data_IF_707500422854
#
_entry.id   IF_707500422854
#
_cell.length_a   1.000
_cell.length_b   1.000
_cell.length_c   1.000
_cell.angle_alpha   90.00
_cell.angle_beta   90.00
_cell.angle_gamma   90.00
#
_symmetry.space_group_name_H-M   'P 1'
#
loop_
_entity.id
_entity.type
_entity.pdbx_description
1 polymer ?
#
# COMPACT_ATOMS: atom_id res chain seq x y z
N UNK A 1 -5.45 10.22 -15.86
CA UNK A 1 -4.98 9.11 -15.96
C UNK A 1 -5.10 7.98 -16.53
N UNK A 2 -5.21 7.27 -17.47
CA UNK A 2 -5.00 6.61 -18.52
C UNK A 2 -4.89 4.93 -17.96
N UNK A 3 -6.21 4.50 -17.15
CA UNK A 3 -6.58 3.35 -16.27
C UNK A 3 -6.29 2.02 -16.89
N UNK A 4 -6.24 1.88 -18.79
CA UNK A 4 -5.36 0.84 -19.57
C UNK A 4 -4.03 0.49 -18.68
N UNK A 5 -3.44 1.30 -19.16
CA UNK A 5 -1.84 1.46 -19.06
C UNK A 5 -1.90 0.78 -17.30
N UNK A 6 -2.63 1.40 -16.48
CA UNK A 6 -2.41 1.00 -14.93
C UNK A 6 -3.14 -0.55 -14.98
N UNK A 7 -3.66 -0.92 -15.85
CA UNK A 7 -4.10 -2.07 -15.51
C UNK A 7 -3.37 -2.87 -15.49
N UNK A 8 -2.80 -3.22 -17.35
CA UNK A 8 -1.89 -3.60 -17.76
C UNK A 8 -0.55 -3.91 -16.91
N UNK A 9 -0.16 -2.84 -16.24
CA UNK A 9 1.22 -2.64 -15.84
C UNK A 9 1.07 -3.94 -14.20
N UNK A 10 -0.24 -3.58 -13.68
CA UNK A 10 -1.02 -4.26 -12.16
C UNK A 10 -0.72 -5.66 -12.37
N UNK A 11 -1.52 -6.40 -13.94
CA UNK A 11 -1.56 -7.35 -13.90
C UNK A 11 -0.49 -8.12 -14.30
N UNK A 12 0.58 -7.29 -15.27
CA UNK A 12 1.70 -7.89 -15.47
C UNK A 12 2.75 -7.85 -14.02
N UNK A 13 2.38 -6.86 -13.48
CA UNK A 13 3.67 -6.90 -12.29
C UNK A 13 3.25 -8.37 -11.32
N UNK A 14 2.42 -8.66 -11.00
CA UNK A 14 1.19 -9.61 -10.33
C UNK A 14 2.21 -11.09 -10.65
N UNK A 15 1.81 -11.03 -11.78
CA UNK A 15 2.92 -12.49 -12.88
C UNK A 15 4.05 -12.36 -12.59
N UNK A 16 4.52 -11.30 -13.09
CA UNK A 16 5.97 -11.18 -12.98
C UNK A 16 6.72 -11.30 -11.79
N UNK A 17 6.35 -10.86 -10.10
CA UNK A 17 6.63 -10.80 -8.83
C UNK A 17 6.57 -12.27 -8.35
N UNK A 18 5.34 -13.37 -9.00
CA UNK A 18 5.17 -14.47 -8.32
C UNK A 18 6.79 -15.41 -9.18
N UNK A 19 6.82 -14.91 -10.74
CA UNK A 19 7.79 -15.61 -11.24
C UNK A 19 8.88 -15.86 -10.59
N UNK A 20 9.31 -14.01 -10.22
CA UNK A 20 10.35 -13.91 -9.49
C UNK A 20 11.16 -14.45 -7.91
N UNK A 21 9.84 -14.26 -7.74
CA UNK A 21 10.06 -14.59 -6.06
C UNK A 21 9.74 -16.68 -6.08
N UNK A 22 9.02 -17.37 -7.18
CA UNK A 22 9.56 -18.57 -7.12
C UNK A 22 10.79 -18.68 -7.77
N UNK A 23 11.16 -18.18 -8.82
CA UNK A 23 12.51 -18.39 -8.89
C UNK A 23 13.90 -18.39 -7.82
N UNK A 24 13.33 -17.07 -7.04
CA UNK A 24 14.20 -17.03 -5.52
C UNK A 24 14.65 -18.11 -4.85
N UNK A 25 12.84 -18.72 -4.54
CA UNK A 25 12.76 -19.73 -3.57
C UNK A 25 13.80 -21.39 -4.21
N UNK A 26 13.76 -20.91 -5.56
CA UNK A 26 14.36 -22.28 -6.50
C UNK A 26 15.79 -22.77 -5.87
N UNK A 27 16.04 -20.90 -6.33
CA UNK A 27 17.72 -20.79 -5.70
C UNK A 27 18.15 -21.37 -4.49
N UNK A 28 17.23 -21.16 -3.78
CA UNK A 28 17.15 -21.36 -2.58
C UNK A 28 17.19 -23.09 -1.88
N UNK A 29 16.64 -23.83 -2.71
CA UNK A 29 16.10 -25.08 -3.28
C UNK A 29 15.25 -25.64 -2.89
N UNK A 30 14.27 -24.65 -3.18
CA UNK A 30 12.85 -24.98 -2.30
C UNK A 30 11.76 -24.88 -3.92
N UNK A 31 10.81 -26.18 -4.14
CA UNK A 31 10.24 -25.61 -5.34
C UNK A 31 8.90 -26.66 -4.99
N UNK A 32 7.44 -26.03 -4.86
CA UNK A 32 6.56 -27.12 -4.15
C UNK A 32 6.95 -27.33 -2.90
N UNK A 33 6.64 -28.68 -2.72
CA UNK A 33 6.61 -29.46 -1.66
C UNK A 33 8.08 -29.81 -1.44
N UNK A 34 8.76 -30.03 -2.74
CA UNK A 34 10.18 -30.14 -2.17
C UNK A 34 11.30 -29.01 -1.82
N UNK A 35 11.85 -29.56 -0.50
CA UNK A 35 12.66 -28.47 0.32
C UNK A 35 14.20 -29.67 0.21
N UNK A 36 14.36 -29.25 -0.47
CA UNK A 36 16.58 -29.97 -0.39
C UNK A 36 16.91 -29.33 0.82
N UNK A 37 17.61 -30.60 1.41
CA UNK A 37 18.72 -30.02 2.60
C UNK A 37 19.48 -28.61 2.21
N UNK A 38 19.82 -28.25 3.16
CA UNK A 38 21.55 -27.46 3.44
C UNK A 38 22.77 -28.40 2.97
N UNK A 39 23.36 -28.24 2.47
CA UNK A 39 24.59 -28.80 2.60
C UNK A 39 25.77 -28.30 3.17
N UNK A 40 26.18 -28.79 4.67
CA UNK A 40 27.46 -28.11 5.00
C UNK A 40 29.06 -29.06 4.42
N UNK A 41 29.59 -27.67 4.31
CA UNK A 41 31.06 -28.34 3.21
C UNK A 41 31.79 -28.34 4.47
N UNK A 42 31.74 -26.87 5.74
CA UNK A 42 32.65 -26.94 6.67
C UNK A 42 32.02 -25.97 7.98
N UNK A 43 32.77 -25.94 8.82
CA UNK A 43 32.01 -25.26 10.23
C UNK A 43 31.17 -24.22 9.90
N UNK A 44 32.02 -22.99 8.99
CA UNK A 44 31.46 -21.57 8.41
C UNK A 44 30.73 -21.48 6.92
N UNK A 45 31.16 -22.92 6.58
CA UNK A 45 30.46 -23.06 4.96
C UNK A 45 29.27 -23.68 4.64
N UNK A 46 28.35 -22.97 4.92
CA UNK A 46 27.23 -23.93 4.31
C UNK A 46 26.47 -22.92 3.16
N UNK A 47 26.28 -23.89 2.25
CA UNK A 47 25.26 -23.60 0.73
C UNK A 47 24.22 -24.53 0.45
N UNK A 48 23.58 -24.07 -0.57
CA UNK A 48 22.69 -24.40 -1.54
C UNK A 48 22.60 -24.07 -2.76
N UNK A 49 22.49 -25.22 -3.66
CA UNK A 49 22.42 -25.36 -4.82
C UNK A 49 24.06 -24.74 -5.39
N UNK A 50 24.77 -25.11 -4.93
CA UNK A 50 26.12 -24.48 -5.01
C UNK A 50 26.86 -22.67 -4.22
N UNK A 51 25.93 -21.80 -4.31
CA UNK A 51 25.69 -21.09 -3.55
C UNK A 51 26.09 -20.92 -1.88
N UNK A 52 26.98 -20.38 -1.33
CA UNK A 52 26.98 -20.06 -0.18
C UNK A 52 25.98 -18.94 0.33
N UNK A 53 25.41 -19.57 1.83
CA UNK A 53 24.63 -18.82 2.10
C UNK A 53 25.25 -17.66 3.56
N UNK A 54 24.92 -16.63 3.56
CA UNK A 54 25.05 -15.67 4.58
C UNK A 54 24.57 -16.44 6.09
N UNK A 55 25.11 -15.94 7.40
CA UNK A 55 24.59 -16.54 8.47
C UNK A 55 22.98 -15.96 8.78
N UNK A 56 22.63 -14.87 8.57
CA UNK A 56 21.52 -14.50 8.30
C UNK A 56 20.20 -15.05 7.77
N UNK A 57 20.82 -15.48 6.47
CA UNK A 57 20.12 -15.93 4.82
C UNK A 57 19.88 -17.41 5.72
N UNK A 58 20.54 -18.43 6.48
CA UNK A 58 19.96 -19.72 7.00
C UNK A 58 19.11 -19.67 7.82
N UNK A 59 19.03 -18.50 8.49
CA UNK A 59 17.43 -18.31 9.59
C UNK A 59 16.24 -17.32 8.95
N UNK A 60 16.71 -16.75 8.03
CA UNK A 60 15.24 -16.28 6.64
C UNK A 60 14.56 -17.78 6.07
N UNK A 61 15.80 -18.85 5.83
CA UNK A 61 15.40 -19.38 4.70
C UNK A 61 15.00 -20.36 5.77
N UNK A 62 15.21 -20.63 7.04
CA UNK A 62 14.58 -21.85 8.01
C UNK A 62 12.93 -21.28 8.60
N UNK A 63 12.86 -20.33 8.63
CA UNK A 63 11.11 -19.19 8.12
C UNK A 63 10.40 -19.25 7.58
N UNK A 64 11.30 -19.49 6.59
CA UNK A 64 10.83 -19.78 5.03
C UNK A 64 9.86 -21.35 4.74
N UNK A 65 11.28 -21.98 5.07
CA UNK A 65 10.47 -23.36 5.31
C UNK A 65 9.41 -23.66 5.90
N UNK A 66 9.36 -22.72 7.75
CA UNK A 66 8.38 -23.28 8.41
C UNK A 66 7.08 -22.76 7.75
N UNK A 67 7.28 -21.78 7.42
CA UNK A 67 5.86 -20.61 6.90
C UNK A 67 5.35 -21.49 5.51
N UNK A 68 5.85 -22.37 4.36
CA UNK A 68 6.04 -23.15 3.41
C UNK A 68 4.89 -24.58 4.05
N UNK A 69 5.41 -24.95 5.06
CA UNK A 69 5.02 -26.51 5.69
C UNK A 69 3.43 -26.23 6.31
N UNK A 70 3.41 -24.55 6.25
CA UNK A 70 1.83 -24.33 7.48
C UNK A 70 0.88 -23.76 6.50
N UNK A 71 1.72 -23.44 5.49
CA UNK A 71 0.42 -22.61 4.32
C UNK A 71 0.30 -23.27 2.56
N UNK A 72 1.45 -24.03 2.59
CA UNK A 72 1.69 -24.36 1.22
C UNK A 72 3.03 -23.19 0.47
N UNK A 73 3.72 -24.08 -0.64
CA UNK A 73 4.24 -22.97 -1.45
C UNK A 73 3.97 -22.10 -2.09
N UNK A 74 2.89 -22.56 -3.12
CA UNK A 74 2.26 -21.45 -3.96
C UNK A 74 1.58 -20.27 -3.17
N UNK A 75 0.75 -20.49 -1.70
CA UNK A 75 0.55 -19.53 -1.01
C UNK A 75 1.72 -18.38 -0.62
N UNK A 76 2.50 -19.00 0.23
CA UNK A 76 4.01 -18.43 0.49
C UNK A 76 4.71 -17.19 -0.63
N UNK A 77 4.50 -17.80 -2.09
CA UNK A 77 5.08 -17.18 -3.09
C UNK A 77 3.79 -16.22 -3.42
N UNK A 78 2.58 -16.20 -3.28
CA UNK A 78 1.82 -15.21 -3.73
C UNK A 78 1.89 -14.35 -2.59
N UNK A 79 2.03 -14.65 -1.51
CA UNK A 79 2.09 -13.59 -0.49
C UNK A 79 3.17 -12.72 -0.64
N UNK A 80 4.19 -13.25 -0.37
CA UNK A 80 5.91 -12.04 -0.37
C UNK A 80 5.20 -11.71 -2.16
N UNK A 81 5.06 -12.13 -3.19
CA UNK A 81 4.83 -11.56 -4.24
C UNK A 81 4.26 -10.13 -3.84
N UNK A 82 2.80 -10.13 -3.26
CA UNK A 82 2.09 -9.25 -2.96
C UNK A 82 2.36 -8.18 -1.63
N UNK A 83 3.25 -8.60 -1.31
CA UNK A 83 3.75 -7.83 0.05
C UNK A 83 5.31 -6.66 -0.63
N UNK A 84 5.64 -7.75 -1.53
CA UNK A 84 7.13 -6.66 -2.55
C UNK A 84 6.26 -5.51 -3.58
N UNK A 85 5.22 -5.99 -4.04
CA UNK A 85 4.24 -5.29 -4.85
C UNK A 85 3.56 -4.02 -3.95
N UNK A 86 3.20 -4.24 -2.77
CA UNK A 86 2.66 -3.02 -2.10
C UNK A 86 3.62 -2.09 -1.63
N UNK A 87 5.16 -2.62 -0.90
CA UNK A 87 5.90 -1.66 -0.97
C UNK A 87 6.48 -0.94 -1.74
N UNK A 88 6.56 -1.72 -3.15
CA UNK A 88 7.23 -0.45 -4.45
C UNK A 88 6.56 0.10 -4.56
N UNK A 89 5.29 0.13 -4.56
CA UNK A 89 4.03 1.15 -5.66
C UNK A 89 4.05 1.99 -3.63
N UNK A 90 4.12 2.16 -2.94
CA UNK A 90 4.21 2.61 -1.63
C UNK A 90 5.16 3.72 -1.79
N UNK A 91 6.56 2.97 -1.96
CA UNK A 91 7.47 3.72 -1.96
C UNK A 91 7.45 4.76 -3.36
N UNK A 92 7.20 4.09 -4.46
CA UNK A 92 7.05 4.72 -5.46
C UNK A 92 6.03 5.96 -5.22
N UNK A 93 4.92 5.84 -4.44
CA UNK A 93 4.01 6.92 -3.76
C UNK A 93 4.91 8.09 -3.23
N UNK A 94 5.61 7.50 -2.07
CA UNK A 94 6.32 8.62 -1.11
C UNK A 94 7.52 9.07 -1.57
N UNK A 95 7.84 8.36 -2.67
CA UNK A 95 9.44 9.21 -3.07
C UNK A 95 9.14 10.68 -4.50
N UNK A 96 7.72 10.10 -5.04
CA UNK A 96 7.30 11.67 -6.12
C UNK A 96 6.97 12.56 -5.29
N UNK A 97 6.28 12.23 -4.20
CA UNK A 97 5.50 13.05 -3.11
C UNK A 97 6.42 13.83 -2.25
N UNK A 98 7.58 13.37 -2.21
CA UNK A 98 8.57 13.73 -0.82
C UNK A 98 8.18 13.42 0.12
N UNK A 99 7.92 12.40 0.79
CA UNK A 99 7.18 11.85 1.63
C UNK A 99 8.17 10.76 2.66
N UNK A 100 9.68 10.56 1.63
CA UNK A 100 10.57 9.36 2.11
C UNK A 100 11.52 10.23 3.42
N UNK A 101 11.51 10.20 4.75
CA UNK A 101 12.21 10.44 5.48
C UNK A 101 14.14 11.01 4.99
N UNK A 102 14.65 10.03 4.13
CA UNK A 102 15.66 10.28 4.04
C UNK A 102 15.68 11.56 2.62
N UNK A 103 14.46 11.86 2.02
CA UNK A 103 14.95 12.86 1.00
C UNK A 103 15.48 12.37 -0.64
N UNK A 104 15.39 11.20 -0.60
CA UNK A 104 16.38 10.59 -1.36
C UNK A 104 15.33 9.62 -2.03
N UNK A 105 15.39 9.65 -3.27
CA UNK A 105 14.50 8.67 -4.30
C UNK A 105 15.08 7.50 -4.94
N UNK A 106 14.08 6.39 -3.66
CA UNK A 106 14.00 4.89 -3.86
C UNK A 106 14.64 4.25 -5.13
N UNK A 107 13.52 4.44 -5.68
CA UNK A 107 13.38 3.71 -7.10
C UNK A 107 13.87 4.29 -8.53
N UNK A 108 13.75 5.79 -8.60
CA UNK A 108 13.86 6.67 -9.68
C UNK A 108 14.92 7.56 -8.99
N UNK A 109 15.44 8.42 -10.15
CA UNK A 109 16.11 9.39 -9.89
C UNK A 109 15.25 10.83 -10.37
N UNK A 110 15.91 11.79 -9.46
CA UNK A 110 16.02 13.29 -9.75
C UNK A 110 16.57 14.02 -11.35
N UNK A 111 17.26 13.13 -11.73
CA UNK A 111 18.37 13.83 -12.40
C UNK A 111 17.62 13.20 -14.30
N UNK A 112 16.90 14.28 -14.92
CA UNK A 112 16.37 13.78 -16.28
C UNK A 112 16.99 12.30 -16.92
N UNK A 113 16.48 11.63 -17.42
CA UNK A 113 17.36 10.46 -18.36
C UNK A 113 18.53 9.49 -17.23
N UNK A 114 18.58 9.79 -16.40
CA UNK A 114 19.01 8.31 -15.63
C UNK A 114 18.17 7.56 -14.89
N UNK A 115 18.93 6.13 -15.26
CA UNK A 115 18.12 5.03 -14.73
C UNK A 115 18.60 4.43 -13.56
N UNK A 116 19.58 4.74 -12.76
CA UNK A 116 19.91 4.66 -11.82
C UNK A 116 19.34 4.90 -10.84
N UNK A 117 18.43 4.20 -9.85
CA UNK A 117 17.91 5.38 -8.19
C UNK A 117 18.68 5.75 -7.38
N UNK A 118 18.69 7.17 -7.32
CA UNK A 118 19.14 8.02 -6.50
C UNK A 118 19.90 7.65 -4.82
N UNK A 119 19.02 6.63 -4.47
CA UNK A 119 19.17 5.90 -3.29
C UNK A 119 21.11 4.90 -3.14
N UNK A 120 21.27 4.80 -4.51
CA UNK A 120 22.52 3.94 -4.37
C UNK A 120 23.35 5.30 -5.22
N UNK A 121 23.64 6.57 -5.25
CA UNK A 121 24.35 7.31 -6.17
C UNK A 121 24.67 8.11 -4.45
N UNK A 122 23.49 8.05 -3.89
CA UNK A 122 23.66 8.65 -2.52
C UNK A 122 24.06 7.58 -1.24
N UNK A 123 24.38 6.57 -1.65
CA UNK A 123 24.15 5.42 -0.65
C UNK A 123 25.29 5.39 0.97
N UNK A 124 26.38 6.65 0.80
CA UNK A 124 27.31 6.63 1.76
C UNK A 124 26.71 8.12 2.44
N UNK A 125 25.39 8.73 2.43
CA UNK A 125 25.51 9.96 2.79
C UNK A 125 23.38 9.76 3.62
N UNK A 126 23.03 8.91 3.29
CA UNK A 126 21.66 8.35 3.78
C UNK A 126 22.34 8.61 5.26
N UNK A 127 20.54 8.74 5.76
CA UNK A 127 20.15 8.71 7.08
C UNK A 127 19.54 7.60 7.27
N UNK A 128 20.37 6.53 6.87
CA UNK A 128 19.81 4.93 7.46
C UNK A 128 20.77 4.03 8.33
N UNK A 129 20.19 3.21 8.93
CA UNK A 129 21.43 1.93 9.49
C UNK A 129 22.26 1.27 8.39
N UNK A 130 23.32 1.95 8.11
CA UNK A 130 23.83 0.97 7.14
C UNK A 130 24.89 0.60 7.77
N UNK A 131 25.43 -0.50 7.20
CA UNK A 131 26.91 -1.09 7.54
C UNK A 131 27.72 -0.55 6.29
N UNK A 132 28.88 0.28 6.60
CA UNK A 132 29.81 1.16 5.24
C UNK A 132 30.05 0.31 4.88
N UNK A 133 30.87 -0.76 5.39
CA UNK A 133 32.11 -1.90 4.85
C UNK A 133 30.79 -2.15 4.01
N UNK A 134 29.84 -3.12 4.22
CA UNK A 134 28.89 -3.46 3.15
C UNK A 134 28.71 -2.58 1.98
N UNK A 135 28.73 -1.43 2.29
CA UNK A 135 28.51 -0.26 0.89
C UNK A 135 29.28 -0.12 0.45
N UNK A 136 30.58 0.19 0.88
CA UNK A 136 32.08 0.05 0.09
C UNK A 136 32.43 -0.78 -0.21
N UNK A 137 32.48 -2.08 -0.46
CA UNK A 137 32.67 -3.43 -0.62
C UNK A 137 31.77 -3.59 -1.95
N UNK A 138 30.62 -3.50 -1.47
CA UNK A 138 29.62 -3.58 -2.72
C UNK A 138 29.83 -2.27 -4.17
N UNK A 139 30.07 -0.98 -3.56
CA UNK A 139 30.84 -0.36 -4.63
C UNK A 139 32.29 -0.44 -5.29
N UNK A 140 33.44 -0.74 -4.62
CA UNK A 140 34.12 -1.44 -5.23
C UNK A 140 33.81 -2.46 -6.04
N UNK A 141 33.39 -3.98 -5.95
CA UNK A 141 33.11 -4.55 -6.55
C UNK A 141 31.95 -4.51 -7.84
N UNK A 142 31.40 -3.01 -7.80
CA UNK A 142 30.54 -2.68 -8.79
C UNK A 142 29.04 -3.78 -8.97
N UNK A 143 29.30 -4.04 -7.59
CA UNK A 143 27.79 -5.07 -7.69
C UNK A 143 26.47 -4.09 -7.12
N UNK A 144 26.02 -3.25 -8.00
CA UNK A 144 24.60 -2.16 -7.95
C UNK A 144 23.62 -2.67 -7.43
N UNK A 145 23.60 -3.98 -8.30
CA UNK A 145 22.00 -4.94 -8.20
C UNK A 145 22.53 -5.27 -6.58
N UNK A 146 22.93 -6.24 -6.49
CA UNK A 146 23.25 -6.70 -4.47
C UNK A 146 23.22 -4.98 -3.57
N UNK A 147 23.76 -3.86 -3.86
CA UNK A 147 23.95 -2.64 -3.07
C UNK A 147 22.44 -1.72 -3.58
N UNK A 148 21.53 -2.16 -4.52
CA UNK A 148 20.23 -1.73 -4.71
C UNK A 148 19.58 -2.19 -3.50
N UNK A 149 20.02 -3.51 -4.26
CA UNK A 149 18.64 -4.55 -2.52
C UNK A 149 18.79 -4.79 -0.91
N UNK A 150 20.44 -4.18 -1.01
CA UNK A 150 20.31 -4.13 0.00
C UNK A 150 19.94 -2.75 0.91
N UNK A 151 19.87 -1.91 0.30
CA UNK A 151 19.58 -0.31 0.43
C UNK A 151 17.92 -0.22 0.82
N UNK A 152 17.29 -0.86 -0.38
CA UNK A 152 16.11 -1.01 -0.65
C UNK A 152 15.45 -2.05 0.81
N UNK A 153 16.33 -3.18 1.02
CA UNK A 153 15.85 -3.33 2.61
C UNK A 153 16.02 -2.36 3.69
N UNK A 154 17.10 -1.68 3.67
CA UNK A 154 17.39 -0.62 4.81
C UNK A 154 16.54 0.25 4.83
N UNK A 155 15.96 1.30 4.05
CA UNK A 155 14.77 2.09 3.20
C UNK A 155 13.70 1.39 4.01
N UNK A 156 12.81 0.05 3.81
CA UNK A 156 11.73 -0.68 4.35
C UNK A 156 11.96 -0.41 5.95
N UNK A 157 13.13 -1.24 5.98
CA UNK A 157 13.36 -0.86 7.79
C UNK A 157 12.81 0.23 8.12
N UNK A 158 13.71 1.57 7.98
CA UNK A 158 13.23 2.60 8.27
C UNK A 158 11.68 3.11 8.58
N UNK A 159 11.56 2.67 7.13
CA UNK A 159 9.67 3.03 6.92
C UNK A 159 8.71 2.20 8.15
N UNK A 160 9.71 0.93 8.47
CA UNK A 160 8.54 0.17 9.27
C UNK A 160 8.56 1.17 10.70
N UNK A 161 9.20 1.97 11.43
CA UNK A 161 9.00 2.64 12.26
C UNK A 161 8.19 3.41 12.46
N UNK A 162 7.44 3.89 10.83
CA UNK A 162 6.44 5.19 10.86
C UNK A 162 4.84 4.08 10.36
N UNK A 163 5.06 2.88 9.44
CA UNK A 163 4.14 2.25 8.98
C UNK A 163 4.31 0.75 9.09
N UNK A 164 4.17 0.49 9.95
CA UNK A 164 5.09 -0.98 10.55
C UNK A 164 3.62 -1.70 10.01
N UNK A 165 2.58 -2.04 9.62
CA UNK A 165 1.47 -2.85 8.95
C UNK A 165 2.22 -3.02 7.33
N UNK A 166 2.85 -1.75 6.68
CA UNK A 166 2.71 -2.27 5.62
C UNK A 166 4.48 -2.54 5.20
N UNK A 167 5.38 -2.02 6.20
CA UNK A 167 6.59 -2.44 6.00
C UNK A 167 6.84 -3.45 7.44
N UNK A 168 6.70 -4.21 7.32
CA UNK A 168 6.63 -5.34 8.07
C UNK A 168 8.39 -5.33 8.62
N UNK A 169 8.48 -5.58 10.05
CA UNK A 169 10.14 -6.01 10.23
C UNK A 169 10.88 -6.65 9.62
N UNK A 170 11.53 -6.47 9.05
CA UNK A 170 12.59 -7.21 8.05
C UNK A 170 13.90 -8.35 9.21
N UNK A 171 13.93 -9.35 8.34
CA UNK A 171 14.56 -10.66 9.06
C UNK A 171 13.42 -12.02 9.16
N UNK A 172 12.38 -11.45 8.39
CA UNK A 172 11.57 -13.22 8.19
C UNK A 172 11.93 -13.52 6.72
N UNK A 173 10.99 -14.69 6.18
CA UNK A 173 11.25 -15.27 4.68
C UNK A 173 11.09 -14.22 3.87
N UNK A 174 10.23 -13.05 4.01
CA UNK A 174 10.03 -11.92 3.05
C UNK A 174 11.56 -11.51 1.97
N UNK A 175 12.22 -11.68 2.78
CA UNK A 175 13.48 -10.22 2.82
C UNK A 175 14.33 -11.76 1.80
N UNK A 176 14.11 -12.74 1.95
CA UNK A 176 15.17 -13.61 1.11
C UNK A 176 14.86 -14.35 0.08
N UNK A 177 13.43 -13.71 -0.37
CA UNK A 177 12.80 -14.51 -1.32
C UNK A 177 12.51 -12.95 -2.29
N UNK A 178 13.30 -11.22 -1.41
CA UNK A 178 13.14 -10.47 -2.55
C UNK A 178 13.76 -10.79 -4.00
N UNK A 179 12.68 -10.23 -5.17
CA UNK A 179 13.77 -10.56 -6.41
C UNK A 179 14.76 -10.09 -6.67
N UNK A 180 16.29 -10.80 -7.60
CA UNK A 180 16.98 -10.06 -8.17
C UNK A 180 16.61 -9.77 -9.71
N UNK A 181 17.57 -8.41 -9.94
CA UNK A 181 17.70 -8.10 -11.16
C UNK A 181 16.63 -7.28 -11.06
N UNK A 182 16.25 -6.48 -9.66
CA UNK A 182 15.03 -5.00 -9.71
C UNK A 182 15.70 -4.27 -10.50
N UNK A 183 16.83 -3.54 -10.65
CA UNK A 183 17.44 -3.03 -11.37
C UNK A 183 16.97 -3.30 -13.41
N UNK A 184 17.36 -4.31 -13.91
CA UNK A 184 17.20 -4.72 -14.98
C UNK A 184 16.03 -3.98 -16.01
N UNK A 185 15.91 -3.78 -17.15
CA UNK A 185 14.57 -2.90 -17.85
C UNK A 185 13.34 -3.73 -18.23
N UNK A 186 13.36 -5.37 -17.62
CA UNK A 186 12.17 -6.36 -17.50
C UNK A 186 11.66 -6.06 -16.48
N UNK A 187 12.30 -5.37 -15.33
CA UNK A 187 11.55 -5.69 -13.55
C UNK A 187 10.59 -4.99 -13.40
N UNK A 188 9.85 -5.31 -12.36
CA UNK A 188 8.86 -4.50 -12.51
C UNK A 188 9.10 -2.82 -11.84
N UNK A 189 10.53 -2.99 -10.89
CA UNK A 189 10.65 -1.88 -10.09
C UNK A 189 11.10 -0.41 -12.15
N UNK A 190 11.66 -1.28 -12.99
CA UNK A 190 12.22 -0.25 -13.90
C UNK A 190 10.79 -0.36 -15.07
N UNK A 191 9.63 -1.09 -14.88
CA UNK A 191 8.48 -0.80 -15.83
C UNK A 191 7.89 0.38 -15.28
N UNK A 192 7.56 -0.41 -13.60
CA UNK A 192 6.96 1.07 -12.86
C UNK A 192 7.08 2.20 -13.41
N UNK A 193 8.66 2.64 -12.54
CA UNK A 193 8.90 3.93 -13.08
C UNK A 193 9.38 4.63 -14.53
N UNK A 194 9.06 3.68 -15.72
CA UNK A 194 9.07 3.77 -16.80
C UNK A 194 7.76 4.02 -17.70
N UNK A 195 6.92 3.03 -17.54
CA UNK A 195 5.41 2.94 -18.17
C UNK A 195 4.62 3.60 -17.88
N UNK A 196 4.41 4.05 -16.12
CA UNK A 196 3.78 4.83 -15.56
C UNK A 196 4.07 6.23 -15.16
N UNK A 197 3.47 7.07 -15.43
CA UNK A 197 3.82 8.76 -16.34
C UNK A 197 3.79 8.94 -14.39
N UNK A 198 5.04 9.93 -13.70
CA UNK A 198 4.69 10.38 -12.60
C UNK A 198 3.67 11.30 -11.86
N UNK A 199 2.99 11.83 -13.04
CA UNK A 199 1.84 12.67 -12.61
C UNK A 199 0.91 11.78 -12.13
N UNK A 200 0.52 10.23 -12.17
CA UNK A 200 -0.18 10.00 -11.81
C UNK A 200 -0.12 9.66 -10.41
N UNK A 201 0.97 9.73 -9.89
CA UNK A 201 1.51 9.22 -8.22
C UNK A 201 0.82 10.79 -7.64
N UNK A 202 1.27 11.99 -8.42
CA UNK A 202 1.62 13.38 -7.57
C UNK A 202 -0.31 14.08 -6.31
N UNK A 203 -1.03 13.72 -6.96
CA UNK A 203 -2.54 14.21 -7.06
C UNK A 203 -3.46 13.38 -6.08
N UNK A 204 -3.59 12.12 -6.48
CA UNK A 204 -4.40 11.30 -6.04
C UNK A 204 -3.65 10.25 -5.86
N UNK A 205 -4.30 9.52 -4.56
CA UNK A 205 -4.28 8.36 -3.22
C UNK A 205 -4.91 7.08 -4.51
N UNK A 206 -5.80 7.86 -5.58
CA UNK A 206 -6.61 6.54 -6.88
C UNK A 206 -5.70 5.72 -7.06
N UNK A 207 -4.36 6.04 -7.90
CA UNK A 207 -3.81 5.46 -8.64
C UNK A 207 -3.48 3.82 -7.64
N UNK A 208 -3.14 4.17 -6.12
CA UNK A 208 -2.59 3.16 -5.34
C UNK A 208 -3.41 2.14 -5.07
N UNK A 209 -5.30 2.85 -5.15
CA UNK A 209 -6.77 1.84 -5.30
C UNK A 209 -6.40 1.22 -6.36
N UNK A 210 -6.28 1.71 -7.68
CA UNK A 210 -6.00 0.80 -9.04
C UNK A 210 -5.19 0.01 -9.35
N UNK A 211 -4.47 0.27 -8.69
CA UNK A 211 -3.27 -0.71 -8.92
C UNK A 211 -3.10 -2.16 -8.16
N UNK A 212 -3.66 -2.09 -6.64
CA UNK A 212 -4.30 -3.15 -5.88
C UNK A 212 -5.22 -3.96 -6.64
N UNK A 213 -6.53 -3.10 -7.00
CA UNK A 213 -7.50 -3.65 -7.77
C UNK A 213 -7.42 -4.46 -8.79
N UNK A 214 -5.95 -3.75 -9.86
CA UNK A 214 -5.97 -4.42 -11.00
C UNK A 214 -5.37 -5.75 -10.76
N UNK A 215 -3.74 -5.41 -9.92
CA UNK A 215 -3.31 -6.71 -9.45
C UNK A 215 -3.65 -8.09 -8.60
N UNK A 216 -4.85 -7.94 -8.20
CA UNK A 216 -5.94 -9.08 -7.89
C UNK A 216 -6.68 -9.47 -9.06
N UNK A 217 -7.22 -8.46 -10.16
CA UNK A 217 -8.20 -9.07 -10.44
C UNK A 217 -8.31 -10.28 -11.27
N UNK A 218 -7.38 -10.78 -12.08
CA UNK A 218 -7.24 -12.38 -12.62
C UNK A 218 -7.74 -12.98 -11.55
N UNK A 219 -7.24 -13.17 -10.00
CA UNK A 219 -7.53 -14.55 -9.33
C UNK A 219 -8.87 -14.17 -8.68
N UNK A 220 -9.42 -12.87 -8.56
CA UNK A 220 -10.92 -12.51 -8.40
C UNK A 220 -12.12 -13.54 -9.89
N UNK A 221 -11.21 -13.25 -11.03
CA UNK A 221 -11.79 -13.81 -11.88
C UNK A 221 -11.95 -15.62 -11.96
N UNK A 222 -10.50 -15.54 -11.27
CA UNK A 222 -10.48 -17.06 -11.08
C UNK A 222 -11.60 -17.59 -9.98
N UNK A 223 -11.37 -17.10 -8.92
CA UNK A 223 -12.37 -17.53 -7.85
C UNK A 223 -14.14 -17.07 -8.48
N UNK A 224 -14.78 -16.39 -8.99
CA UNK A 224 -15.86 -16.01 -9.87
C UNK A 224 -15.93 -17.66 -10.64
N UNK A 225 -15.10 -17.65 -11.78
CA UNK A 225 -14.86 -18.53 -12.68
C UNK A 225 -15.59 -20.22 -11.86
N UNK A 226 -15.03 -20.13 -10.34
CA UNK A 226 -15.44 -21.49 -9.68
C UNK A 226 -16.65 -21.22 -9.03
N UNK A 227 -17.08 -20.28 -8.76
CA UNK A 227 -18.44 -20.21 -8.01
C UNK A 227 -19.35 -20.16 -9.28
N UNK A 228 -19.51 -19.50 -10.27
CA UNK A 228 -20.45 -20.56 -11.11
C UNK A 228 -19.70 -22.00 -11.77
N UNK A 229 -19.31 -22.58 -11.22
CA UNK A 229 -19.14 -24.04 -11.23
C UNK A 229 -19.65 -24.35 -9.71
N UNK A 230 -20.25 -23.76 -8.82
CA UNK A 230 -20.29 -24.41 -7.52
C UNK A 230 -19.29 -24.80 -6.83
N UNK A 231 -18.21 -24.38 -7.27
CA UNK A 231 -17.25 -24.50 -6.19
C UNK A 231 -17.22 -23.40 -4.84
N UNK A 232 -17.35 -23.78 -4.21
CA UNK A 232 -16.85 -23.33 -2.71
C UNK A 232 -16.26 -22.15 -2.46
N UNK A 233 -15.94 -20.90 -2.01
CA UNK A 233 -14.75 -20.27 -2.22
C UNK A 233 -14.28 -20.78 -0.59
N UNK A 234 -12.81 -20.62 -0.85
CA UNK A 234 -11.71 -21.31 0.39
C UNK A 234 -11.73 -19.73 1.33
N UNK A 235 -11.06 -20.45 2.76
CA UNK A 235 -10.83 -19.40 3.17
C UNK A 235 -9.60 -18.33 2.83
N UNK A 236 -8.68 -18.95 2.06
CA UNK A 236 -7.26 -18.61 0.79
C UNK A 236 -8.15 -17.70 -0.22
N UNK A 237 -9.50 -17.77 -0.26
CA UNK A 237 -9.50 -17.24 -1.66
C UNK A 237 -10.69 -15.75 -1.43
N UNK A 238 -11.48 -16.01 -0.22
CA UNK A 238 -12.34 -14.53 0.48
C UNK A 238 -11.74 -13.62 0.51
N UNK A 239 -10.38 -13.56 0.27
CA UNK A 239 -10.38 -11.87 0.02
C UNK A 239 -10.14 -11.09 -1.35
N UNK A 240 -10.09 -12.31 -2.35
CA UNK A 240 -10.40 -11.71 -3.71
C UNK A 240 -12.16 -11.59 -4.18
N UNK A 241 -12.53 -12.28 -3.28
CA UNK A 241 -14.40 -12.34 -3.86
C UNK A 241 -14.66 -10.84 -3.11
N UNK A 242 -13.82 -10.72 -2.08
CA UNK A 242 -14.75 -9.70 -0.83
C UNK A 242 -13.87 -8.43 -0.83
N UNK A 243 -12.85 -7.47 -1.64
CA UNK A 243 -12.15 -6.75 -2.24
C UNK A 243 -12.85 -5.97 -3.11
N UNK A 244 -13.84 -5.24 -2.51
CA UNK A 244 -14.02 -4.15 -3.65
C UNK A 244 -13.67 -2.47 -3.61
N UNK A 245 -13.37 -1.71 -4.31
CA UNK A 245 -12.61 -0.46 -4.35
C UNK A 245 -14.07 0.14 -4.33
N UNK A 246 -14.45 1.52 -3.75
CA UNK A 246 -15.40 2.25 -3.73
C UNK A 246 -15.15 3.65 -4.34
N UNK A 247 -16.01 3.85 -6.17
CA UNK A 247 -15.64 4.89 -6.61
C UNK A 247 -15.59 6.26 -5.87
N UNK A 248 -15.02 7.42 -6.44
CA UNK A 248 -15.14 8.48 -5.91
C UNK A 248 -16.09 9.27 -5.21
N UNK A 249 -16.86 9.06 -6.30
CA UNK A 249 -18.11 9.63 -6.29
C UNK A 249 -19.43 9.14 -5.44
N UNK A 250 -19.30 7.68 -5.56
CA UNK A 250 -19.75 7.06 -4.39
C UNK A 250 -19.67 7.41 -3.41
N UNK A 251 -18.11 7.59 -2.93
CA UNK A 251 -17.94 8.28 -1.17
C UNK A 251 -18.24 9.19 -1.22
N UNK A 252 -17.81 10.13 -1.95
CA UNK A 252 -18.34 11.96 -2.30
C UNK A 252 -20.10 11.84 -1.73
N UNK A 253 -20.97 11.10 -2.63
CA UNK A 253 -22.07 10.81 -2.54
C UNK A 253 -22.40 10.43 -0.92
N UNK A 254 -22.07 9.42 -0.29
CA UNK A 254 -21.84 8.85 0.70
C UNK A 254 -22.02 9.74 1.78
N UNK A 255 -20.18 10.46 1.87
CA UNK A 255 -20.09 11.21 3.21
C UNK A 255 -21.25 12.68 3.23
N UNK A 256 -21.17 13.69 2.03
CA UNK A 256 -21.91 14.31 1.69
C UNK A 256 -23.07 14.47 2.46
N UNK A 257 -23.84 13.37 1.82
CA UNK A 257 -25.23 13.08 2.22
C UNK A 257 -25.44 12.41 3.87
N UNK A 258 -24.05 11.98 5.07
CA UNK A 258 -24.37 11.69 5.42
C UNK A 258 -23.76 12.99 6.63
N UNK A 259 -22.64 12.66 7.14
CA UNK A 259 -21.82 13.76 7.43
C UNK A 259 -22.03 15.28 7.07
N UNK A 260 -21.95 15.05 6.08
CA UNK A 260 -22.47 16.33 5.47
C UNK A 260 -23.72 17.12 5.87
N UNK A 261 -24.98 16.14 5.71
CA UNK A 261 -26.55 16.37 6.04
C UNK A 261 -26.78 16.63 7.77
N UNK A 262 -25.97 15.87 8.30
CA UNK A 262 -25.69 15.77 10.02
C UNK A 262 -25.54 18.09 10.00
N UNK A 263 -24.47 17.75 9.86
CA UNK A 263 -23.85 19.62 10.26
C UNK A 263 -24.92 20.58 9.54
N UNK A 264 -25.07 20.46 8.02
CA UNK A 264 -26.32 21.43 7.79
C UNK A 264 -27.34 21.75 7.84
N UNK A 265 -28.22 20.23 9.01
CA UNK A 265 -29.25 20.46 9.46
C UNK A 265 -29.74 21.15 10.91
N UNK A 266 -28.05 21.08 11.27
CA UNK A 266 -28.16 22.10 12.50
C UNK A 266 -27.40 23.90 12.38
N UNK A 267 -26.60 23.99 11.58
CA UNK A 267 -25.87 24.73 10.81
C UNK A 267 -25.86 25.07 9.31
N UNK A 268 -27.10 25.63 8.83
CA UNK A 268 -26.85 25.92 7.36
C UNK A 268 -25.66 27.07 7.51
N UNK A 269 -24.84 26.54 6.20
CA UNK A 269 -24.28 27.18 5.50
C UNK A 269 -23.92 26.86 4.53
N UNK A 270 -24.30 28.00 3.39
CA UNK A 270 -24.35 27.73 2.08
C UNK A 270 -23.45 27.96 0.82
N UNK A 271 -22.48 28.02 1.91
CA UNK A 271 -20.48 28.23 1.44
C UNK A 271 -20.20 26.70 1.19
N UNK A 272 -20.30 26.46 2.94
CA UNK A 272 -19.78 24.98 3.07
C UNK A 272 -20.63 23.88 2.10
N UNK A 273 -21.74 24.31 2.15
CA UNK A 273 -22.83 23.22 0.85
C UNK A 273 -22.28 23.16 -0.34
N UNK A 274 -21.74 24.65 -1.04
CA UNK A 274 -21.17 25.16 -2.39
C UNK A 274 -19.63 23.88 -2.75
N UNK A 275 -19.50 23.50 -1.71
CA UNK A 275 -18.17 22.59 -1.38
C UNK A 275 -18.55 21.11 -2.27
N UNK A 276 -19.82 20.70 -1.60
CA UNK A 276 -20.18 19.45 -1.64
C UNK A 276 -21.13 19.42 -2.99
N UNK A 277 -20.29 18.56 -3.82
CA UNK A 277 -21.06 18.16 -4.92
C UNK A 277 -22.41 17.63 -5.59
N UNK A 278 -22.10 16.48 -4.70
CA UNK A 278 -23.22 15.20 -4.60
C UNK A 278 -24.35 15.50 -3.23
N UNK A 279 -24.46 16.99 -2.68
CA UNK A 279 -25.16 16.74 -1.72
C UNK A 279 -26.54 16.99 -1.96
N UNK A 280 -27.63 16.20 -1.79
CA UNK A 280 -29.12 16.43 -1.88
C UNK A 280 -29.76 17.78 -1.31
N UNK A 281 -30.60 18.32 -2.11
CA UNK A 281 -31.25 19.05 -1.45
C UNK A 281 -32.58 18.61 -0.99
N UNK A 282 -33.20 18.51 0.10
CA UNK A 282 -33.94 18.24 0.83
C UNK A 282 -35.60 18.34 0.16
N UNK A 283 -36.05 17.51 0.05
CA UNK A 283 -37.34 16.80 -0.65
C UNK A 283 -38.52 17.79 -0.07
N UNK A 284 -39.86 18.18 -0.73
CA UNK A 284 -40.28 18.54 -0.02
C UNK A 284 -41.69 17.19 0.56
N UNK A 285 -41.75 17.34 2.05
CA UNK A 285 -42.21 16.65 3.15
C UNK A 285 -43.39 16.82 3.45
N UNK A 286 -44.26 15.61 3.79
CA UNK A 286 -45.65 16.11 4.68
C UNK A 286 -45.53 16.59 5.53
N UNK A 287 -46.53 17.53 6.28
CA UNK A 287 -46.35 18.20 7.20
C UNK A 287 -45.93 17.87 8.28
N UNK A 288 -46.87 16.30 8.85
CA UNK A 288 -46.31 15.80 9.96
C UNK A 288 -44.88 15.38 9.88
N UNK A 289 -44.02 15.24 9.20
CA UNK A 289 -42.31 15.27 9.15
C UNK A 289 -41.50 16.40 8.79
N UNK A 290 -42.64 17.51 8.67
CA UNK A 290 -41.69 18.70 8.45
C UNK A 290 -41.84 19.22 10.29
N UNK A 291 -42.65 18.90 10.90
CA UNK A 291 -42.61 18.91 12.22
C UNK A 291 -41.61 18.22 13.02
N UNK A 292 -41.13 17.14 12.88
CA UNK A 292 -40.08 16.35 13.05
C UNK A 292 -38.99 16.86 12.82
N UNK A 293 -38.95 17.03 11.72
CA UNK A 293 -37.55 17.87 11.35
C UNK A 293 -36.84 18.89 11.79
N UNK A 294 -37.73 20.23 12.33
CA UNK A 294 -37.68 21.01 12.93
C UNK A 294 -37.07 20.81 14.59
N UNK A 295 -37.91 19.68 15.01
CA UNK A 295 -37.46 19.03 16.56
C UNK A 295 -36.02 18.60 16.43
N UNK A 296 -35.44 17.72 14.95
CA UNK A 296 -34.08 16.92 15.06
C UNK A 296 -33.31 18.20 14.37
N UNK A 297 -33.47 19.85 13.84
CA UNK A 297 -32.54 20.67 13.42
C UNK A 297 -32.80 21.49 14.58
N UNK A 298 -33.24 21.23 15.89
CA UNK A 298 -33.23 22.31 16.70
C UNK A 298 -31.96 21.51 17.52
N UNK A 299 -32.31 20.45 17.53
CA UNK A 299 -31.19 19.28 18.29
C UNK A 299 -29.55 19.36 17.47
N UNK A 300 -29.38 19.43 16.31
CA UNK A 300 -28.40 19.57 15.84
C UNK A 300 -27.57 20.79 16.00
N UNK A 301 -28.43 21.73 16.44
CA UNK A 301 -27.82 23.18 16.91
C UNK A 301 -27.16 23.07 17.69
N UNK A 302 -26.81 22.04 18.46
CA UNK A 302 -26.12 22.49 19.53
C UNK A 302 -24.86 21.31 19.83
N UNK A 303 -24.52 20.22 18.36
CA UNK A 303 -23.64 19.64 18.15
C UNK A 303 -22.23 20.40 17.62
N UNK A 304 -21.42 19.85 18.60
CA UNK A 304 -20.24 20.43 18.05
C UNK A 304 -19.31 19.35 17.17
N UNK A 305 -18.08 20.73 16.25
CA UNK A 305 -17.78 19.20 15.36
C UNK A 305 -16.66 17.87 16.01
N UNK A 306 -16.39 18.53 17.39
CA UNK A 306 -15.87 17.30 17.93
C UNK A 306 -16.84 16.02 18.73
N UNK A 307 -17.95 16.60 18.77
CA UNK A 307 -19.36 15.47 19.10
C UNK A 307 -19.38 14.21 17.74
N UNK A 308 -19.23 14.41 16.86
CA UNK A 308 -18.94 13.96 15.48
C UNK A 308 -18.49 12.67 15.33
N UNK A 309 -18.68 11.70 15.59
CA UNK A 309 -18.59 10.43 15.49
C UNK A 309 -18.46 9.32 14.10
N UNK A 310 -16.90 8.99 13.29
CA UNK A 310 -17.56 8.35 11.89
C UNK A 310 -16.65 7.24 11.96
N UNK A 311 -17.08 5.92 11.80
CA UNK A 311 -16.53 4.83 11.93
C UNK A 311 -16.80 4.10 10.82
N UNK A 312 -15.62 3.29 10.26
CA UNK A 312 -16.01 2.39 8.84
C UNK A 312 -15.33 1.13 9.25
N UNK A 313 -16.19 0.40 10.19
CA UNK A 313 -15.68 -0.81 10.01
C UNK A 313 -14.96 -1.68 8.94
N UNK A 314 -15.28 -1.46 7.96
CA UNK A 314 -14.82 -2.50 6.41
C UNK A 314 -13.86 -1.53 6.06
N UNK A 315 -13.39 -0.30 6.54
CA UNK A 315 -12.99 0.69 5.63
C UNK A 315 -11.65 0.13 4.11
N UNK A 316 -10.74 -0.83 4.20
CA UNK A 316 -10.19 -1.33 3.59
C UNK A 316 -9.05 -0.01 2.63
N UNK A 317 -9.01 0.58 1.92
CA UNK A 317 -7.93 1.45 1.95
C UNK A 317 -8.39 2.94 2.04
N UNK A 318 -9.15 2.91 3.34
CA UNK A 318 -9.75 3.92 4.29
C UNK A 318 -10.45 5.30 3.29
N UNK A 319 -10.70 4.93 2.35
CA UNK A 319 -11.55 5.76 0.77
C UNK A 319 -12.38 6.84 1.65
N UNK A 320 -13.13 5.90 2.15
CA UNK A 320 -14.34 7.16 3.09
C UNK A 320 -14.09 8.08 4.63
N UNK A 321 -12.98 7.41 4.94
CA UNK A 321 -12.45 8.24 6.32
C UNK A 321 -11.12 9.07 5.78
N UNK A 322 -11.16 9.52 4.40
CA UNK A 322 -9.99 10.01 3.72
C UNK A 322 -10.72 11.19 3.33
N UNK A 323 -12.23 11.00 3.12
CA UNK A 323 -13.14 12.02 2.43
C UNK A 323 -13.36 12.39 3.67
N UNK A 324 -14.40 12.09 4.59
CA UNK A 324 -14.66 12.50 5.55
C UNK A 324 -13.95 13.60 6.75
N UNK A 325 -12.68 12.99 6.41
CA UNK A 325 -11.71 13.93 7.55
C UNK A 325 -11.59 15.30 6.70
N UNK A 326 -11.86 15.12 4.70
CA UNK A 326 -11.67 16.56 4.32
C UNK A 326 -13.32 17.38 4.82
N UNK A 327 -14.57 16.18 4.79
CA UNK A 327 -15.75 17.01 5.13
C UNK A 327 -15.97 17.63 6.56
N UNK A 328 -15.21 16.64 7.45
CA UNK A 328 -14.25 17.56 8.70
C UNK A 328 -14.25 18.32 8.88
N UNK A 329 -12.94 18.72 7.92
CA UNK A 329 -11.60 19.71 8.13
C UNK A 329 -12.99 21.16 7.79
N UNK A 330 -13.75 20.78 6.61
CA UNK A 330 -14.47 21.69 5.94
C UNK A 330 -15.73 22.38 7.23
N UNK A 331 -16.00 21.27 8.02
CA UNK A 331 -16.67 21.20 9.19
C UNK A 331 -16.34 22.33 10.23
N UNK A 332 -14.91 22.14 10.52
CA UNK A 332 -14.16 22.41 11.63
C UNK A 332 -13.84 23.62 11.28
N UNK A 333 -13.82 24.48 9.96
CA UNK A 333 -12.96 25.59 9.70
C UNK A 333 -14.27 26.57 9.43
N UNK A 334 -15.29 25.93 9.22
CA UNK A 334 -16.80 26.73 9.25
C UNK A 334 -16.91 27.39 10.66
N UNK A 335 -16.83 26.45 11.65
CA UNK A 335 -17.01 26.43 12.90
C UNK A 335 -16.21 27.29 13.85
N UNK A 336 -15.12 28.21 13.01
CA UNK A 336 -14.45 28.84 13.39
C UNK A 336 -12.90 28.36 13.96
N UNK A 337 -12.37 27.06 13.90
CA UNK A 337 -11.34 26.48 14.00
C UNK A 337 -10.22 26.70 13.47
N UNK A 338 -8.53 27.13 14.13
CA UNK A 338 -7.61 27.27 13.23
C UNK A 338 -7.33 26.01 12.65
N UNK A 339 -6.96 26.51 11.10
CA UNK A 339 -6.33 25.45 10.01
C UNK A 339 -5.33 24.33 10.87
N UNK A 340 -4.27 24.86 11.43
CA UNK A 340 -3.50 24.28 11.96
C UNK A 340 -3.47 23.57 13.08
N UNK A 341 -5.11 23.19 13.55
CA UNK A 341 -5.67 22.31 15.35
C UNK A 341 -6.31 21.18 14.27
N UNK A 342 -7.22 21.81 13.37
CA UNK A 342 -8.39 20.83 12.86
C UNK A 342 -7.63 19.17 12.86
N UNK A 343 -6.60 19.21 11.64
CA UNK A 343 -6.41 17.63 11.70
C UNK A 343 -5.71 16.81 12.80
N UNK A 344 -5.37 17.94 14.17
CA UNK A 344 -5.30 16.78 15.17
C UNK A 344 -7.03 16.52 15.56
N UNK A 345 -7.36 17.64 15.66
CA UNK A 345 -8.74 17.44 16.48
C UNK A 345 -9.37 16.17 15.40
N UNK A 346 -9.46 16.12 14.43
CA UNK A 346 -10.28 15.21 13.33
C UNK A 346 -10.04 13.57 14.18
N UNK A 347 -8.62 13.72 14.18
CA UNK A 347 -7.66 11.95 14.88
C UNK A 347 -8.22 11.76 15.72
N UNK A 348 -8.53 13.15 16.97
CA UNK A 348 -8.24 12.77 18.07
C UNK A 348 -10.11 12.31 18.56
N UNK A 349 -10.75 13.16 17.80
CA UNK A 349 -12.34 13.25 18.22
C UNK A 349 -13.17 12.51 17.14
N UNK A 350 -12.78 12.45 15.71
CA UNK A 350 -13.80 12.01 14.71
C UNK A 350 -13.86 10.59 13.83
N UNK A 351 -12.38 10.22 13.72
CA UNK A 351 -12.45 8.74 12.99
C UNK A 351 -12.09 7.44 13.92
N UNK A 352 -12.88 6.72 13.98
CA UNK A 352 -12.66 6.43 14.64
C UNK A 352 -12.03 4.12 13.63
#
# INVERSE_FOLDING_TARGET
MDKSVIKNFAIWARNKLIEDVAQRAYELGIVGDEIKKLEQVSQDYIRINGKKLKPFEINQRKSLETKIREKGFDQVVEEVAYTWFNRIIALRFMEVNGYLPTGVRVLSSTEPGKTEPDIITHAEYLDLELNQEVVARLKDENDTEELFRYLLVKQCNELNKILPGLFEEIGDYTDILLPKNLLSEGSVIRCLVSNIPEEYFKEQVEIIGWLYQYYISEKKDEVFAGLRKNKKITKENIPAATQLFTPKWIVKYMVENSLGRLWQEGHPDEELKSKWKYYLEEAEQEPEVEEQLKKIRQESKNIKPEDIKVMDPAMGSGHILVYAFDVLFDIYKSAGYSEREIPKLILENNLY
#
